data_IF_594347005088
#
_entry.id   IF_594347005088
#
_cell.length_a   1.000
_cell.length_b   1.000
_cell.length_c   1.000
_cell.angle_alpha   90.00
_cell.angle_beta   90.00
_cell.angle_gamma   90.00
#
_symmetry.space_group_name_H-M   'P 1'
#
loop_
_entity.id
_entity.type
_entity.pdbx_description
1 polymer ?
#
# COMPACT_ATOMS: atom_id res chain seq x y z
N UNK A 1 -12.99 -6.55 -24.25
CA UNK A 1 -11.38 -6.19 -24.72
C UNK A 1 -11.08 -4.95 -23.72
N UNK A 2 -10.30 -5.35 -22.57
CA UNK A 2 -10.17 -4.11 -22.10
C UNK A 2 -9.45 -3.34 -22.20
N UNK A 3 -9.32 -1.98 -22.83
CA UNK A 3 -8.36 -1.34 -23.35
C UNK A 3 -8.41 -0.33 -22.52
N UNK A 4 -7.25 -0.27 -21.69
CA UNK A 4 -6.70 0.57 -20.52
C UNK A 4 -6.00 1.68 -21.67
N UNK A 5 -5.87 3.08 -21.23
CA UNK A 5 -5.44 4.17 -22.21
C UNK A 5 -5.11 4.95 -21.39
N UNK A 6 -3.26 5.39 -20.82
CA UNK A 6 -2.86 6.03 -19.48
C UNK A 6 -2.09 6.56 -20.47
N UNK A 7 -2.01 7.74 -20.47
CA UNK A 7 -1.21 8.77 -20.78
C UNK A 7 0.39 8.70 -19.73
N UNK A 8 1.40 9.31 -20.31
CA UNK A 8 2.59 9.38 -19.61
C UNK A 8 2.71 10.43 -18.59
N UNK A 9 2.68 10.21 -17.25
CA UNK A 9 2.03 11.28 -15.95
C UNK A 9 0.96 10.82 -15.57
N UNK A 10 0.10 10.44 -16.17
CA UNK A 10 -1.58 9.82 -15.64
C UNK A 10 -1.91 8.53 -15.09
N UNK A 11 -0.80 8.00 -14.99
CA UNK A 11 -1.13 6.34 -13.95
C UNK A 11 -0.76 6.85 -12.47
N UNK A 12 -2.02 7.30 -12.12
CA UNK A 12 -2.02 7.18 -10.67
C UNK A 12 -3.13 5.99 -10.22
N UNK A 13 -2.47 5.13 -9.74
CA UNK A 13 -3.28 3.87 -9.62
C UNK A 13 -3.24 4.13 -7.67
N UNK A 14 -4.59 3.79 -7.74
CA UNK A 14 -5.40 4.27 -6.22
C UNK A 14 -6.07 3.20 -5.83
N UNK A 15 -5.82 2.26 -4.29
CA UNK A 15 -6.17 1.56 -3.86
C UNK A 15 -6.29 1.85 -2.52
N UNK A 16 -7.47 0.83 -1.86
CA UNK A 16 -8.22 1.14 -0.45
C UNK A 16 -7.49 -0.14 -0.15
N UNK A 17 -6.76 -0.03 1.01
CA UNK A 17 -6.42 -1.45 1.89
C UNK A 17 -6.64 -1.28 3.45
N UNK A 18 -8.06 -2.25 3.63
CA UNK A 18 -8.66 -1.81 4.68
C UNK A 18 -7.83 -2.79 5.79
N UNK A 19 -7.08 -2.24 6.44
CA UNK A 19 -6.20 -2.83 7.27
C UNK A 19 -5.37 -2.08 8.17
N UNK A 20 -5.26 -2.75 9.61
CA UNK A 20 -4.51 -2.31 11.15
C UNK A 20 -3.77 -2.81 11.34
N UNK A 21 -3.54 -3.87 10.14
CA UNK A 21 -2.41 -4.95 10.72
C UNK A 21 -0.64 -4.24 10.90
N UNK A 22 -0.11 -4.26 12.11
CA UNK A 22 1.10 -3.75 12.04
C UNK A 22 2.29 -3.95 10.97
N UNK A 23 2.43 -4.65 10.15
CA UNK A 23 3.18 -4.69 8.95
C UNK A 23 2.50 -3.80 8.07
N UNK A 24 1.35 -3.83 7.29
CA UNK A 24 0.65 -2.61 6.82
C UNK A 24 1.12 -1.35 7.05
N UNK A 25 0.92 -0.67 8.62
CA UNK A 25 0.75 0.44 8.90
C UNK A 25 1.85 0.46 9.04
N UNK A 26 3.31 -0.34 9.11
CA UNK A 26 4.82 0.21 9.18
C UNK A 26 5.29 0.33 7.84
N UNK A 27 4.99 -0.46 6.81
CA UNK A 27 4.58 0.02 5.03
C UNK A 27 3.92 1.27 4.83
N UNK A 28 2.57 1.79 5.31
CA UNK A 28 2.44 2.85 4.55
C UNK A 28 1.74 3.83 5.76
N UNK A 29 2.45 4.01 7.10
CA UNK A 29 2.70 4.83 8.05
C UNK A 29 3.89 5.05 8.37
N UNK A 30 4.71 6.23 8.79
CA UNK A 30 5.78 7.29 9.80
C UNK A 30 5.88 6.35 10.83
N UNK A 31 6.04 5.24 11.13
CA UNK A 31 6.55 4.83 12.69
C UNK A 31 7.69 5.96 13.30
N UNK A 32 7.24 6.16 14.66
CA UNK A 32 7.40 7.01 15.04
C UNK A 32 8.10 6.61 16.37
N UNK A 33 7.55 5.71 17.39
CA UNK A 33 7.79 5.09 18.73
C UNK A 33 8.06 3.71 18.46
N UNK A 34 8.49 3.19 19.46
CA UNK A 34 8.95 2.06 19.91
C UNK A 34 7.62 1.62 20.44
N UNK A 35 6.99 0.73 21.04
CA UNK A 35 5.69 -0.63 21.51
C UNK A 35 5.49 0.71 22.72
N UNK A 36 4.77 1.04 22.91
CA UNK A 36 3.78 2.06 24.09
C UNK A 36 3.01 1.15 24.61
N UNK A 37 3.63 1.02 26.34
CA UNK A 37 1.92 0.65 26.74
C UNK A 37 1.50 1.20 27.70
N UNK A 38 0.13 0.82 27.63
CA UNK A 38 -0.75 1.77 28.52
C UNK A 38 -0.35 1.95 29.70
N UNK A 39 -0.36 2.68 30.22
CA UNK A 39 -0.38 3.11 32.25
C UNK A 39 -1.65 2.89 32.71
N UNK A 40 -3.10 3.17 31.73
CA UNK A 40 -3.83 3.09 32.60
C UNK A 40 -4.58 1.69 31.85
N UNK A 41 -5.52 1.62 32.84
CA UNK A 41 -6.45 0.32 32.67
C UNK A 41 -8.12 1.50 32.15
N UNK A 42 -8.79 0.34 31.33
CA UNK A 42 -10.11 0.54 30.97
C UNK A 42 -10.64 -0.65 30.92
N UNK A 43 -11.61 -0.66 31.97
CA UNK A 43 -12.78 -2.16 32.48
C UNK A 43 -11.75 -3.52 33.05
N UNK A 44 -10.91 -3.13 33.59
CA UNK A 44 -9.48 -3.79 34.07
C UNK A 44 -8.70 -4.41 33.10
N UNK A 45 -9.08 -4.36 32.07
CA UNK A 45 -7.83 -4.29 30.17
C UNK A 45 -7.29 -3.26 30.49
N UNK A 46 -5.70 -3.58 30.12
CA UNK A 46 -4.52 -2.61 29.43
C UNK A 46 -4.39 -2.90 27.72
N UNK A 47 -4.02 -1.79 27.16
CA UNK A 47 -3.01 -2.22 25.48
C UNK A 47 -1.96 -1.55 25.67
N UNK A 48 -1.08 -2.60 24.33
CA UNK A 48 -0.32 -1.94 23.75
C UNK A 48 -0.05 -1.42 22.22
N UNK A 49 0.70 -1.16 21.78
CA UNK A 49 0.87 -0.59 20.90
C UNK A 49 2.29 0.25 20.17
N UNK A 50 1.83 0.57 18.60
CA UNK A 50 3.46 0.96 18.00
C UNK A 50 2.73 2.80 17.80
N UNK A 51 3.26 3.87 18.08
CA UNK A 51 3.21 4.88 17.45
C UNK A 51 3.82 5.50 16.17
N UNK A 52 2.26 5.41 15.14
CA UNK A 52 2.58 6.20 14.00
C UNK A 52 2.20 7.60 13.50
N UNK A 53 2.75 8.49 12.96
CA UNK A 53 2.43 9.49 12.61
C UNK A 53 1.59 9.74 11.17
N UNK A 54 0.56 10.28 10.83
CA UNK A 54 -0.66 10.82 10.04
C UNK A 54 -0.24 11.21 8.44
N UNK A 55 0.78 11.82 8.44
CA UNK A 55 1.76 12.43 7.47
C UNK A 55 1.67 11.79 6.16
N UNK A 56 1.54 12.17 5.21
CA UNK A 56 1.90 11.11 4.34
C UNK A 56 3.16 10.73 3.66
N UNK A 57 3.02 9.02 3.72
CA UNK A 57 4.10 8.17 3.72
C UNK A 57 4.91 8.70 2.17
N UNK A 58 5.95 8.88 1.66
CA UNK A 58 7.06 7.99 0.42
C UNK A 58 6.78 6.49 0.65
N UNK A 59 5.98 6.14 -0.23
CA UNK A 59 6.43 4.55 -0.57
C UNK A 59 7.35 4.20 -1.87
N UNK A 60 8.18 3.29 -1.99
CA UNK A 60 8.76 2.91 -3.00
C UNK A 60 9.36 1.73 -2.90
N UNK A 61 9.27 0.80 -3.99
CA UNK A 61 9.66 -0.86 -4.00
C UNK A 61 8.82 -1.09 -5.21
N UNK A 62 8.54 -2.50 -5.13
CA UNK A 62 7.84 -2.74 -6.68
C UNK A 62 6.22 -3.23 -6.01
N UNK A 63 5.70 -3.36 -6.89
CA UNK A 63 4.18 -3.56 -7.06
C UNK A 63 3.27 -4.73 -7.63
N UNK A 64 3.17 -5.57 -7.13
CA UNK A 64 2.59 -6.74 -7.70
C UNK A 64 1.28 -7.02 -7.62
N UNK A 65 0.73 -6.86 -8.23
CA UNK A 65 -0.74 -7.77 -8.57
C UNK A 65 -1.48 -8.84 -9.40
N UNK A 66 -2.10 -10.06 -8.52
CA UNK A 66 -1.92 -10.97 -9.64
C UNK A 66 -4.00 -10.79 -9.91
N UNK A 67 -4.20 -11.59 -11.14
CA UNK A 67 -5.95 -11.69 -11.64
C UNK A 67 -6.29 -12.92 -10.32
N UNK A 68 -7.43 -12.75 -9.90
CA UNK A 68 -8.33 -13.72 -9.53
C UNK A 68 -8.24 -14.89 -10.07
N UNK A 69 -8.26 -15.21 -11.04
CA UNK A 69 -8.06 -16.82 -11.53
C UNK A 69 -6.56 -17.28 -11.72
N UNK A 70 -5.73 -16.52 -11.12
CA UNK A 70 -4.06 -16.70 -11.12
C UNK A 70 -3.27 -17.18 -11.86
N UNK A 71 -4.19 -16.43 -13.30
CA UNK A 71 -3.44 -16.93 -14.64
C UNK A 71 -2.31 -15.72 -14.62
N UNK A 72 -2.71 -14.39 -14.30
CA UNK A 72 -2.09 -13.16 -15.06
C UNK A 72 -1.53 -12.48 -14.02
N UNK A 73 -0.81 -11.86 -14.04
CA UNK A 73 -0.42 -10.64 -12.64
C UNK A 73 0.74 -9.58 -13.88
N UNK A 74 0.60 -8.33 -13.27
CA UNK A 74 0.81 -7.05 -13.35
C UNK A 74 2.28 -7.29 -11.85
N UNK A 75 3.77 -6.72 -12.71
CA UNK A 75 4.71 -6.12 -12.09
C UNK A 75 4.91 -4.87 -12.29
N UNK A 76 4.99 -4.03 -11.05
CA UNK A 76 5.86 -2.83 -11.59
C UNK A 76 6.73 -2.83 -10.81
N UNK A 77 7.88 -2.64 -11.75
CA UNK A 77 9.55 -3.29 -10.34
C UNK A 77 10.02 -1.85 -9.63
N UNK A 78 9.43 -0.50 -9.92
CA UNK A 78 9.83 0.26 -8.93
C UNK A 78 8.48 1.47 -9.14
N UNK A 79 8.43 1.69 -8.11
CA UNK A 79 7.20 2.78 -8.06
C UNK A 79 7.55 3.81 -7.02
N UNK A 80 7.23 4.62 -7.16
CA UNK A 80 7.12 6.10 -5.98
C UNK A 80 5.60 6.28 -6.25
N UNK A 81 5.17 6.38 -4.32
CA UNK A 81 4.03 6.92 -4.49
C UNK A 81 3.95 7.34 -3.00
N UNK A 82 2.35 7.76 -2.36
CA UNK A 82 2.56 8.56 -1.09
C UNK A 82 1.58 7.78 -0.34
N UNK A 83 1.63 7.65 0.41
CA UNK A 83 0.43 6.28 1.48
C UNK A 83 -0.45 7.58 2.05
N UNK A 84 -1.53 7.74 2.58
CA UNK A 84 -2.48 8.32 3.50
C UNK A 84 -3.22 7.61 4.08
N UNK A 85 -3.53 7.94 5.50
CA UNK A 85 -4.77 7.19 6.20
C UNK A 85 -5.88 7.90 6.16
N UNK A 86 -6.68 7.32 5.75
CA UNK A 86 -8.23 8.26 5.51
C UNK A 86 -9.09 6.82 6.56
N UNK A 87 -9.60 8.62 7.40
CA UNK A 87 -10.89 7.92 8.37
C UNK A 87 -12.01 8.89 8.25
N UNK A 88 -13.02 8.49 7.74
CA UNK A 88 -14.18 9.27 7.57
C UNK A 88 -15.48 9.15 8.40
N UNK A 89 -16.38 9.85 9.03
CA UNK A 89 -17.44 9.25 9.41
C UNK A 89 -18.27 8.25 9.25
N UNK A 90 -18.65 6.87 9.71
CA UNK A 90 -19.58 5.88 9.41
C UNK A 90 -18.86 4.48 8.15
N UNK A 91 -17.35 4.96 8.30
CA UNK A 91 -16.27 4.34 7.38
C UNK A 91 -15.58 3.39 7.45
N UNK A 92 -15.33 2.00 7.74
CA UNK A 92 -13.74 1.24 8.58
C UNK A 92 -12.70 2.50 7.58
N UNK A 93 -11.51 2.91 8.35
CA UNK A 93 -10.54 3.62 8.06
C UNK A 93 -9.77 2.89 6.80
N UNK A 94 -9.03 3.51 6.21
CA UNK A 94 -8.31 2.88 4.72
C UNK A 94 -7.34 3.86 4.90
N UNK A 95 -5.98 3.00 3.70
CA UNK A 95 -5.27 4.29 3.17
C UNK A 95 -5.42 4.38 1.69
N UNK A 96 -5.50 5.31 1.75
CA UNK A 96 -5.33 5.65 -0.02
C UNK A 96 -3.57 6.55 0.01
N UNK A 97 -3.84 5.42 -1.45
CA UNK A 97 -1.53 5.05 -2.05
C UNK A 97 -2.15 5.62 -3.68
N UNK A 98 -1.64 6.68 -3.95
CA UNK A 98 -1.52 6.95 -5.33
C UNK A 98 0.16 6.38 -5.61
N UNK A 99 0.37 5.38 -6.82
CA UNK A 99 1.70 5.33 -7.03
C UNK A 99 2.30 5.36 -8.99
N UNK A 100 2.91 5.83 -8.79
CA UNK A 100 3.36 6.14 -10.46
C UNK A 100 4.48 5.15 -10.55
N UNK A 101 4.49 4.14 -11.64
CA UNK A 101 5.39 3.35 -12.14
C UNK A 101 6.93 4.03 -12.76
N UNK A 102 8.10 3.65 -12.42
CA UNK A 102 8.91 3.79 -12.46
C UNK A 102 9.91 2.61 -13.29
N UNK A 103 10.99 2.95 -14.40
CA UNK A 103 11.31 2.54 -15.12
C UNK A 103 12.22 1.61 -14.59
N UNK A 104 12.86 -0.06 -14.56
CA UNK A 104 13.77 -0.61 -14.57
C UNK A 104 15.20 -0.28 -15.02
N UNK A 105 16.04 -0.75 -14.62
CA UNK A 105 17.45 -0.59 -15.44
C UNK A 105 17.68 -1.37 -16.97
N UNK A 106 16.27 -1.77 -17.34
CA UNK A 106 16.18 -2.02 -18.89
C UNK A 106 14.87 -1.31 -19.26
N UNK A 107 14.56 -0.05 -18.76
CA UNK A 107 13.82 0.42 -19.28
C UNK A 107 12.03 0.42 -19.52
N UNK A 108 12.02 -1.19 -18.68
CA UNK A 108 10.22 -1.47 -18.66
C UNK A 108 10.03 -0.70 -16.86
N UNK A 109 8.86 -0.08 -17.07
CA UNK A 109 7.96 0.28 -15.95
C UNK A 109 7.07 -1.00 -15.73
N UNK A 110 6.75 -1.61 -16.61
CA UNK A 110 5.20 -2.76 -16.04
C UNK A 110 6.18 -4.05 -17.01
N UNK A 111 5.77 -5.00 -16.39
CA UNK A 111 5.57 -6.49 -16.69
C UNK A 111 4.24 -7.19 -16.68
N UNK A 112 4.00 -7.24 -18.06
CA UNK A 112 2.40 -8.39 -17.93
C UNK A 112 3.18 -10.03 -18.14
N UNK A 113 2.74 -10.60 -16.83
CA UNK A 113 3.37 -11.81 -16.80
C UNK A 113 2.13 -12.75 -16.53
N UNK A 114 2.49 -13.95 -17.40
CA UNK A 114 1.54 -14.71 -17.82
C UNK A 114 2.07 -15.80 -16.73
N UNK A 115 0.71 -16.94 -16.35
CA UNK A 115 1.30 -18.28 -15.12
C UNK A 115 2.28 -19.18 -16.27
N UNK A 116 3.54 -19.74 -15.60
CA UNK A 116 4.58 -21.03 -16.66
C UNK A 116 3.98 -21.54 -15.68
N UNK A 117 3.56 -22.91 -16.36
CA UNK A 117 3.58 -24.32 -16.38
C UNK A 117 4.92 -24.63 -15.99
N UNK A 118 4.93 -25.32 -14.95
CA UNK A 118 6.23 -25.57 -14.28
C UNK A 118 6.45 -27.46 -15.05
#
# INVERSE_FOLDING_TARGET
TWTAVANAGDSDIQFQVPSVAGKINDLLMNKKTETVTMTATIDGETYEGEGYNIEPKKVTGGLFMRSEDRQTALFLPNIEGYSNLVSEQDKPGYFNISVSPLNDDKGASIYILRKKSI
#
